data_IF_615941095160
#
_entry.id   IF_615941095160
#
_cell.length_a   1.000
_cell.length_b   1.000
_cell.length_c   1.000
_cell.angle_alpha   90.00
_cell.angle_beta   90.00
_cell.angle_gamma   90.00
#
_symmetry.space_group_name_H-M   'P 1'
#
loop_
_entity.id
_entity.type
_entity.pdbx_description
1 polymer ?
#
# COMPACT_ATOMS: atom_id res chain seq x y z
N UNK A 1 -25.85 -4.34 18.76
CA UNK A 1 -24.47 -4.85 17.25
C UNK A 1 -22.87 -4.42 18.39
N UNK A 2 -21.95 -5.79 18.03
CA UNK A 2 -20.93 -5.90 18.59
C UNK A 2 -20.22 -4.30 18.66
N UNK A 3 -18.92 -3.54 19.55
CA UNK A 3 -18.18 -2.93 19.25
C UNK A 3 -17.09 -3.92 18.72
N UNK A 4 -16.11 -3.43 17.98
CA UNK A 4 -15.11 -4.05 17.09
C UNK A 4 -14.06 -3.15 16.83
N UNK A 5 -13.35 -3.42 17.23
CA UNK A 5 -11.98 -2.73 16.46
C UNK A 5 -11.03 -3.36 15.76
N UNK A 6 -10.53 -3.46 14.25
CA UNK A 6 -10.15 -3.65 13.18
C UNK A 6 -8.52 -3.43 12.60
N UNK A 7 -7.46 -4.06 12.97
CA UNK A 7 -6.29 -3.58 13.07
C UNK A 7 -5.71 -4.07 11.72
N UNK A 8 -6.44 -4.58 10.61
CA UNK A 8 -6.46 -4.83 9.24
C UNK A 8 -7.04 -4.16 8.18
N UNK A 9 -8.66 -4.01 8.88
CA UNK A 9 -9.63 -3.74 7.81
C UNK A 9 -9.27 -2.25 7.40
N UNK A 10 -8.88 -2.53 6.23
CA UNK A 10 -8.54 -0.49 5.52
C UNK A 10 -9.66 -0.39 4.70
N UNK A 11 -10.89 -0.76 4.12
CA UNK A 11 -11.89 -0.38 3.00
C UNK A 11 -12.66 0.55 3.35
N UNK A 12 -12.87 2.12 2.77
CA UNK A 12 -13.20 2.59 2.41
C UNK A 12 -14.43 2.47 3.85
N UNK A 13 -15.51 1.48 2.94
CA UNK A 13 -17.04 0.99 3.49
C UNK A 13 -16.78 1.21 4.80
N UNK A 14 -15.91 0.91 5.39
CA UNK A 14 -15.97 0.57 6.88
C UNK A 14 -16.09 2.32 7.31
N UNK A 15 -15.75 2.72 7.23
CA UNK A 15 -15.67 4.03 7.33
C UNK A 15 -17.87 4.98 7.91
N UNK A 16 -18.59 4.35 6.66
CA UNK A 16 -19.63 4.42 7.12
C UNK A 16 -20.79 4.47 7.93
N UNK A 17 -20.58 4.63 9.28
CA UNK A 17 -21.21 4.19 10.78
C UNK A 17 -22.73 4.31 10.18
N UNK A 18 -23.30 4.87 9.15
CA UNK A 18 -24.53 4.42 8.90
C UNK A 18 -25.24 2.56 8.65
N UNK A 19 -23.84 2.16 8.28
CA UNK A 19 -24.09 0.94 8.27
C UNK A 19 -22.62 -0.03 9.37
N UNK A 20 -21.75 0.77 9.72
CA UNK A 20 -21.12 0.09 10.49
C UNK A 20 -20.65 1.12 11.77
N UNK A 21 -21.97 1.22 12.39
CA UNK A 21 -21.86 2.41 13.56
C UNK A 21 -21.00 2.31 15.02
N UNK A 22 -20.64 1.00 15.42
CA UNK A 22 -19.54 0.71 16.38
C UNK A 22 -18.02 0.39 15.92
N UNK A 23 -18.11 0.14 14.36
CA UNK A 23 -16.76 -0.20 13.96
C UNK A 23 -15.27 0.64 13.81
N UNK A 24 -14.39 0.34 14.62
CA UNK A 24 -13.19 1.36 14.40
C UNK A 24 -12.09 0.83 13.81
N UNK A 25 -10.86 1.05 13.83
CA UNK A 25 -10.10 0.43 13.34
C UNK A 25 -8.23 1.17 13.23
N UNK A 26 -7.64 0.74 13.82
CA UNK A 26 -6.08 1.19 13.98
C UNK A 26 -4.98 0.98 12.85
N UNK A 27 -5.61 1.12 11.58
CA UNK A 27 -5.11 0.79 10.15
C UNK A 27 -5.81 1.76 9.65
N UNK A 28 -5.07 2.76 9.16
CA UNK A 28 -5.43 4.18 8.40
C UNK A 28 -6.50 3.50 7.20
N UNK A 29 -7.39 4.55 6.55
CA UNK A 29 -8.42 3.88 5.63
C UNK A 29 -7.75 3.71 3.69
N UNK A 30 -7.95 2.95 3.59
CA UNK A 30 -7.82 2.76 1.81
C UNK A 30 -7.88 4.28 0.93
N UNK A 31 -8.94 4.74 1.96
CA UNK A 31 -8.90 6.85 0.95
C UNK A 31 -7.46 7.30 1.54
N UNK A 32 -6.70 6.92 2.28
CA UNK A 32 -5.54 7.62 2.37
C UNK A 32 -4.61 6.63 1.15
N UNK A 33 -4.65 5.68 1.53
CA UNK A 33 -3.62 5.03 0.71
C UNK A 33 -3.94 5.51 -0.81
N UNK A 34 -5.10 5.41 -1.13
CA UNK A 34 -5.15 5.84 -2.81
C UNK A 34 -4.80 6.97 -2.80
N UNK A 35 -4.85 8.11 -2.21
CA UNK A 35 -4.38 9.89 -2.49
C UNK A 35 -2.93 9.48 -2.03
N UNK A 36 -2.31 8.83 -1.49
CA UNK A 36 -0.87 8.47 -1.55
C UNK A 36 -0.23 7.94 -2.60
N UNK A 37 -0.78 6.77 -3.61
CA UNK A 37 -0.79 6.24 -4.19
C UNK A 37 -1.24 7.30 -5.60
N UNK A 38 -1.82 8.10 -5.79
CA UNK A 38 -2.04 9.54 -6.65
C UNK A 38 -1.06 10.22 -6.76
N UNK A 39 -0.43 10.60 -5.57
CA UNK A 39 -0.11 12.02 -5.52
C UNK A 39 1.71 11.29 -5.67
N UNK A 40 2.00 10.20 -5.34
CA UNK A 40 3.07 9.35 -5.46
C UNK A 40 3.42 9.22 -7.48
N UNK A 41 2.14 8.96 -8.16
CA UNK A 41 2.18 9.00 -9.92
C UNK A 41 1.88 10.53 -10.10
N UNK A 42 1.82 11.34 -9.67
CA UNK A 42 2.05 12.98 -9.96
C UNK A 42 3.30 12.66 -9.61
N UNK A 43 3.90 13.19 -8.78
CA UNK A 43 5.00 13.48 -8.58
C UNK A 43 6.60 12.77 -9.39
N UNK A 44 5.96 11.74 -9.87
CA UNK A 44 6.99 11.08 -10.79
C UNK A 44 6.64 11.70 -12.65
N UNK A 45 5.09 12.10 -12.51
CA UNK A 45 5.04 12.35 -13.75
C UNK A 45 4.41 11.09 -14.81
N UNK A 46 3.68 10.41 -13.77
CA UNK A 46 3.38 9.09 -14.52
C UNK A 46 1.80 9.09 -15.16
N UNK A 47 1.72 9.27 -16.38
CA UNK A 47 0.04 9.34 -17.02
C UNK A 47 -0.47 8.59 -17.56
N UNK A 48 0.77 7.57 -17.58
CA UNK A 48 0.27 6.25 -18.31
C UNK A 48 0.38 4.84 -17.78
N UNK A 49 -0.31 4.06 -16.78
CA UNK A 49 -0.13 3.15 -16.01
C UNK A 49 -1.17 2.29 -16.00
N UNK A 50 -0.59 1.22 -15.61
CA UNK A 50 -1.76 -0.32 -15.38
C UNK A 50 -2.37 -0.15 -14.25
N UNK A 51 -3.25 -0.93 -13.78
CA UNK A 51 -3.57 -0.95 -12.34
C UNK A 51 -4.15 -2.59 -12.41
N UNK A 52 -4.21 -3.28 -11.02
CA UNK A 52 -4.56 -4.57 -10.74
C UNK A 52 -4.83 -4.54 -9.62
N UNK A 53 -6.12 -5.22 -9.25
CA UNK A 53 -6.47 -5.04 -7.86
C UNK A 53 -6.64 -6.57 -7.79
N UNK A 54 -6.89 -7.14 -6.39
CA UNK A 54 -7.28 -8.75 -5.80
C UNK A 54 -8.55 -8.73 -6.51
N UNK A 55 -9.35 -10.47 -6.79
CA UNK A 55 -10.81 -10.18 -6.70
C UNK A 55 -11.43 -10.05 -5.23
N UNK A 56 -11.26 -9.83 -4.21
CA UNK A 56 -12.44 -9.03 -3.01
C UNK A 56 -12.36 -7.90 -3.09
N UNK A 57 -13.17 -7.49 -1.96
CA UNK A 57 -13.93 -5.78 -1.44
C UNK A 57 -12.71 -5.69 -1.37
N UNK A 58 -11.72 -5.27 -0.97
CA UNK A 58 -10.14 -5.02 -0.73
C UNK A 58 -10.03 -4.26 -2.11
N UNK A 59 -9.40 -5.18 -3.02
CA UNK A 59 -8.74 -5.63 -4.12
C UNK A 59 -9.63 -3.91 -5.14
N UNK A 60 -11.01 -4.57 -5.13
CA UNK A 60 -12.13 -4.14 -6.13
C UNK A 60 -12.45 -2.15 -5.48
N UNK A 61 -12.29 -2.35 -4.76
CA UNK A 61 -12.97 -1.09 -4.28
C UNK A 61 -12.04 -0.03 -4.05
N UNK A 62 -10.31 -0.46 -3.56
CA UNK A 62 -9.47 0.42 -3.80
C UNK A 62 -9.29 0.97 -4.82
N UNK A 63 -9.34 -0.33 -5.94
CA UNK A 63 -8.77 -0.46 -7.42
C UNK A 63 -9.35 1.00 -8.03
N UNK A 64 -11.03 0.63 -7.79
CA UNK A 64 -12.21 1.78 -8.11
C UNK A 64 -12.01 2.75 -7.46
N UNK A 65 -11.43 3.29 -6.61
CA UNK A 65 -11.40 4.65 -5.92
C UNK A 65 -10.20 5.14 -6.49
N UNK A 66 -9.24 4.68 -6.95
CA UNK A 66 -7.80 5.13 -7.56
C UNK A 66 -7.94 5.22 -8.92
N UNK A 67 -8.83 4.09 -9.42
CA UNK A 67 -9.33 4.69 -11.16
C UNK A 67 -10.18 5.44 -11.42
N UNK A 68 -11.04 6.23 -10.12
CA UNK A 68 -11.74 6.76 -10.35
C UNK A 68 -11.17 8.59 -10.08
N UNK A 69 -10.07 8.34 -9.16
CA UNK A 69 -9.18 9.30 -9.04
C UNK A 69 -8.53 9.82 -10.15
N UNK A 70 -7.83 8.75 -10.71
CA UNK A 70 -6.94 8.92 -11.86
C UNK A 70 -7.66 9.39 -13.08
N UNK A 71 -8.78 9.02 -13.52
CA UNK A 71 -9.90 9.58 -14.28
C UNK A 71 -10.25 11.13 -14.20
N UNK A 72 -10.20 11.74 -12.82
CA UNK A 72 -10.69 13.10 -12.71
C UNK A 72 -9.38 13.90 -12.95
N UNK A 73 -8.07 13.34 -13.49
CA UNK A 73 -6.85 14.10 -13.56
C UNK A 73 -6.12 13.37 -14.47
N UNK A 74 -4.68 14.54 -14.95
CA UNK A 74 -4.73 13.64 -16.29
C UNK A 74 -3.56 12.95 -16.27
N UNK A 75 -3.85 11.57 -15.29
CA UNK A 75 -3.66 10.16 -15.29
C UNK A 75 -4.36 9.82 -16.03
N UNK A 76 -4.34 8.60 -17.36
CA UNK A 76 -4.69 7.72 -18.25
C UNK A 76 -4.28 6.52 -17.62
N UNK A 77 -5.32 4.91 -17.52
CA UNK A 77 -4.89 4.32 -17.11
C UNK A 77 -5.44 3.03 -18.57
N UNK A 78 -4.43 2.57 -18.90
CA UNK A 78 -3.64 1.95 -19.71
C UNK A 78 -4.77 0.37 -19.92
N UNK A 79 -4.74 -0.42 -19.02
CA UNK A 79 -5.55 -1.50 -18.41
C UNK A 79 -5.49 -1.18 -16.87
N UNK A 80 -6.69 -2.10 -16.94
CA UNK A 80 -7.15 -2.28 -15.73
C UNK A 80 -7.57 -3.45 -15.31
N UNK A 81 -6.76 -4.59 -14.67
CA UNK A 81 -6.98 -6.18 -14.52
C UNK A 81 -7.33 -6.45 -13.11
N UNK A 82 -7.97 -7.74 -12.96
CA UNK A 82 -8.78 -8.33 -11.48
C UNK A 82 -7.32 -9.76 -11.50
N UNK A 83 -6.47 -9.52 -10.06
CA UNK A 83 -5.98 -10.74 -9.81
C UNK A 83 -7.17 -11.77 -9.41
N UNK A 84 -7.26 -13.25 -10.06
CA UNK A 84 -8.43 -14.38 -9.58
C UNK A 84 -7.48 -14.40 -8.24
N UNK A 85 -8.56 -14.69 -6.94
CA UNK A 85 -8.56 -15.42 -5.78
C UNK A 85 -8.13 -16.71 -5.91
N UNK A 86 -7.62 -17.37 -4.78
CA UNK A 86 -7.61 -18.99 -4.81
C UNK A 86 -7.18 -19.57 -6.03
N UNK A 87 -5.76 -18.90 -6.10
CA UNK A 87 -5.18 -19.26 -7.93
C UNK A 87 -4.15 -19.99 -7.65
N UNK A 88 -3.35 -20.28 -7.82
CA UNK A 88 -1.91 -21.04 -7.97
C UNK A 88 -1.12 -20.78 -8.93
N UNK A 89 0.17 -20.39 -9.09
CA UNK A 89 1.47 -19.95 -10.51
C UNK A 89 0.54 -20.45 -11.89
N UNK A 90 0.28 -21.79 -11.70
CA UNK A 90 -0.19 -23.05 -12.83
C UNK A 90 -1.56 -21.88 -13.59
N UNK A 91 -2.29 -21.21 -13.08
CA UNK A 91 -3.46 -20.68 -13.66
C UNK A 91 -2.93 -20.11 -15.12
N UNK A 92 -4.14 -20.63 -15.82
CA UNK A 92 -3.84 -19.96 -17.14
C UNK A 92 -4.42 -18.58 -17.59
N UNK A 93 -5.67 -17.96 -16.14
CA UNK A 93 -5.99 -16.85 -15.89
C UNK A 93 -4.73 -15.49 -15.56
N UNK A 94 -3.98 -15.82 -14.59
CA UNK A 94 -2.85 -15.43 -14.27
C UNK A 94 -1.70 -15.15 -15.15
N UNK A 95 -1.55 -16.39 -15.73
CA UNK A 95 -1.35 -16.22 -17.08
C UNK A 95 -1.40 -14.93 -18.43
N UNK A 96 -2.42 -14.81 -18.74
CA UNK A 96 -3.14 -14.57 -19.28
C UNK A 96 -3.09 -12.80 -18.82
N UNK A 97 -3.58 -12.95 -17.67
CA UNK A 97 -3.01 -11.46 -17.13
C UNK A 97 -1.70 -10.65 -17.45
N UNK A 98 -0.84 -11.87 -17.06
CA UNK A 98 1.35 -11.43 -17.23
C UNK A 98 1.24 -10.74 -18.64
N UNK A 99 0.50 -11.76 -19.83
CA UNK A 99 0.96 -11.53 -21.10
C UNK A 99 0.07 -10.72 -21.01
N UNK A 100 -0.92 -10.34 -21.20
CA UNK A 100 -1.61 -8.86 -21.31
C UNK A 100 -0.88 -7.48 -21.25
N UNK A 101 -0.49 -7.75 -19.81
CA UNK A 101 0.55 -6.71 -19.48
C UNK A 101 1.88 -6.28 -19.74
N UNK A 102 2.37 -7.09 -20.10
CA UNK A 102 3.47 -7.09 -21.37
C UNK A 102 3.07 -6.96 -22.82
N UNK A 103 2.11 -7.22 -23.19
CA UNK A 103 1.49 -6.63 -24.64
C UNK A 103 1.13 -5.11 -24.85
N UNK A 104 0.49 -4.90 -23.03
CA UNK A 104 0.21 -2.99 -22.64
C UNK A 104 0.98 -2.06 -23.20
N UNK A 105 2.59 -2.56 -22.88
CA UNK A 105 3.59 -2.06 -22.82
C UNK A 105 3.57 -0.67 -22.11
N UNK A 106 3.81 -1.17 -20.69
CA UNK A 106 3.35 -0.08 -19.52
C UNK A 106 4.67 -0.28 -18.28
N UNK A 107 5.41 1.36 -18.06
CA UNK A 107 6.44 0.99 -17.50
C UNK A 107 6.16 0.70 -16.02
N UNK A 108 4.58 1.23 -15.33
CA UNK A 108 4.25 1.23 -14.08
C UNK A 108 3.30 0.98 -13.90
N UNK A 109 3.09 0.03 -13.13
CA UNK A 109 2.04 -0.74 -12.52
C UNK A 109 1.40 -1.14 -11.23
N UNK A 110 0.31 -0.51 -10.58
CA UNK A 110 -0.23 -0.51 -9.44
C UNK A 110 -0.85 -1.75 -9.08
N UNK A 111 -0.31 -2.44 -7.84
CA UNK A 111 -1.28 -3.43 -7.52
C UNK A 111 -1.69 -3.23 -5.99
N UNK A 112 -2.95 -3.37 -6.26
CA UNK A 112 -3.55 -3.06 -4.95
C UNK A 112 -4.20 -4.30 -4.70
N UNK A 113 -3.53 -5.68 -4.19
CA UNK A 113 -3.88 -6.63 -3.64
C UNK A 113 -3.74 -6.93 -2.12
N UNK A 114 -4.45 -8.29 -1.84
CA UNK A 114 -3.67 -8.95 -0.59
C UNK A 114 -2.31 -9.85 -0.90
N UNK A 115 -1.96 -10.12 0.07
CA UNK A 115 -0.46 -10.91 -0.05
C UNK A 115 -0.82 -12.21 -0.57
N UNK A 116 -1.92 -12.71 -0.04
CA UNK A 116 -2.13 -14.19 -0.77
C UNK A 116 -2.51 -14.18 -1.79
N UNK A 117 -3.24 -12.94 -2.76
CA UNK A 117 -3.29 -13.19 -4.03
C UNK A 117 -2.40 -12.62 -4.97
N UNK A 118 -1.62 -11.65 -4.71
CA UNK A 118 0.00 -11.28 -4.93
C UNK A 118 0.88 -12.24 -5.50
N UNK A 119 0.95 -13.44 -4.49
CA UNK A 119 2.06 -14.65 -4.60
C UNK A 119 2.12 -15.02 -5.49
N UNK A 120 1.13 -15.67 -6.01
CA UNK A 120 0.85 -16.57 -7.45
C UNK A 120 1.32 -15.87 -8.53
N UNK A 121 1.02 -14.35 -8.31
CA UNK A 121 0.42 -13.85 -9.25
C UNK A 121 2.07 -13.40 -9.49
N UNK A 122 2.87 -12.52 -8.79
CA UNK A 122 4.30 -12.14 -8.39
C UNK A 122 5.10 -13.49 -8.78
N UNK A 123 5.23 -15.26 -8.57
CA UNK A 123 5.71 -16.39 -9.27
C UNK A 123 5.26 -16.43 -10.70
N UNK A 124 4.14 -15.92 -11.24
CA UNK A 124 3.64 -16.07 -12.72
C UNK A 124 4.22 -14.70 -13.50
N UNK A 125 4.68 -13.48 -13.17
CA UNK A 125 5.52 -12.44 -13.50
C UNK A 125 7.17 -12.38 -13.30
N UNK A 126 7.35 -13.83 -12.24
CA UNK A 126 9.26 -13.89 -12.74
C UNK A 126 9.07 -15.17 -13.40
N UNK A 127 7.84 -16.27 -13.57
CA UNK A 127 8.48 -17.15 -14.73
C UNK A 127 7.73 -16.84 -16.34
N UNK A 128 7.75 -15.37 -16.40
CA UNK A 128 7.50 -14.81 -17.70
C UNK A 128 8.47 -13.98 -17.71
N UNK A 129 9.82 -13.78 -17.15
CA UNK A 129 10.34 -13.01 -17.07
C UNK A 129 10.38 -11.53 -17.60
N UNK A 130 9.42 -11.33 -16.96
CA UNK A 130 8.79 -9.89 -16.98
C UNK A 130 9.88 -9.07 -16.03
N UNK A 131 10.71 -7.98 -16.73
CA UNK A 131 11.53 -7.26 -15.78
C UNK A 131 11.68 -5.74 -16.30
N UNK A 132 12.47 -4.53 -15.77
CA UNK A 132 11.99 -3.59 -15.79
C UNK A 132 10.49 -2.57 -15.11
N UNK A 133 10.16 -3.20 -15.25
CA UNK A 133 8.50 -2.59 -14.79
C UNK A 133 9.23 -1.54 -13.09
N UNK A 134 8.23 -0.71 -12.80
CA UNK A 134 8.22 0.07 -11.60
C UNK A 134 6.60 -0.68 -11.17
N UNK A 135 6.68 -1.49 -10.09
CA UNK A 135 5.66 -1.79 -9.47
C UNK A 135 5.26 -1.37 -7.92
N UNK A 136 3.68 -0.88 -8.01
CA UNK A 136 3.67 0.39 -7.16
C UNK A 136 2.71 -0.70 -6.10
N UNK A 137 3.35 -0.84 -4.74
CA UNK A 137 2.08 -1.76 -4.05
C UNK A 137 1.62 -1.28 -3.02
N UNK A 138 0.43 -1.56 -2.68
CA UNK A 138 -0.61 -1.46 -1.83
C UNK A 138 0.26 -1.81 -0.01
N UNK A 139 -0.08 -1.78 0.86
CA UNK A 139 0.08 -1.56 2.16
C UNK A 139 0.28 -3.00 2.72
N UNK A 140 -0.88 -4.17 2.11
CA UNK A 140 -0.66 -5.56 2.85
C UNK A 140 0.32 -6.43 2.00
N UNK A 141 0.70 -5.89 1.01
CA UNK A 141 2.13 -6.78 -0.10
C UNK A 141 2.99 -6.14 -0.20
N UNK A 142 3.17 -5.00 0.14
CA UNK A 142 4.58 -4.59 0.08
C UNK A 142 5.79 -5.21 0.84
N UNK A 143 5.31 -5.45 1.97
CA UNK A 143 6.78 -5.68 3.25
C UNK A 143 6.37 -7.13 3.09
N UNK A 144 5.54 -8.06 2.72
CA UNK A 144 5.06 -9.43 2.99
C UNK A 144 6.14 -10.20 2.15
N UNK A 145 6.56 -10.72 3.65
CA UNK A 145 7.50 -12.32 3.34
C UNK A 145 7.12 -12.86 2.36
N UNK A 146 5.98 -13.42 2.21
CA UNK A 146 5.49 -14.60 1.14
C UNK A 146 5.98 -13.69 -0.36
N UNK A 147 6.36 -12.35 -0.26
CA UNK A 147 6.17 -12.18 -1.47
C UNK A 147 8.04 -11.55 -1.90
N UNK A 148 8.18 -11.00 -1.16
CA UNK A 148 10.41 -10.58 -1.53
C UNK A 148 10.73 -12.23 -1.09
N UNK A 149 10.47 -13.10 -0.85
CA UNK A 149 11.28 -14.72 -0.80
C UNK A 149 10.36 -15.36 -1.94
N UNK A 150 9.49 -14.74 -2.74
CA UNK A 150 9.20 -15.57 -3.94
C UNK A 150 10.58 -15.87 -4.85
N UNK A 151 10.99 -16.80 -5.25
CA UNK A 151 11.94 -16.89 -6.43
C UNK A 151 12.46 -15.83 -7.58
N UNK A 152 13.74 -15.22 -7.51
CA UNK A 152 13.93 -14.65 -8.36
C UNK A 152 13.20 -13.27 -8.56
N UNK A 153 12.20 -13.02 -7.66
CA UNK A 153 11.42 -11.82 -7.17
C UNK A 153 12.36 -10.45 -8.08
N UNK A 154 13.66 -10.47 -7.23
CA UNK A 154 14.73 -9.37 -7.96
C UNK A 154 14.58 -9.23 -8.61
N UNK A 155 14.55 -9.84 -9.85
CA UNK A 155 14.63 -9.44 -11.25
C UNK A 155 13.47 -9.14 -11.85
N UNK A 156 12.54 -8.52 -11.47
CA UNK A 156 10.83 -7.92 -11.69
C UNK A 156 10.61 -6.21 -11.97
N UNK A 157 11.81 -5.77 -12.05
CA UNK A 157 12.34 -4.30 -11.51
C UNK A 157 12.88 -3.56 -10.39
N UNK A 158 12.15 -2.33 -10.67
CA UNK A 158 11.82 -1.69 -9.13
C UNK A 158 10.11 -1.63 -8.85
N UNK A 159 9.95 -1.60 -7.00
CA UNK A 159 9.07 -1.86 -6.25
C UNK A 159 9.29 -0.94 -5.35
N UNK A 160 7.89 0.13 -5.41
CA UNK A 160 7.98 1.06 -4.54
C UNK A 160 6.24 1.11 -3.80
N UNK A 161 6.57 0.60 -2.39
CA UNK A 161 5.85 0.14 -1.54
C UNK A 161 4.97 1.41 -1.02
N UNK A 162 3.11 1.21 -0.54
CA UNK A 162 3.10 1.93 0.48
C UNK A 162 2.87 1.04 2.11
N UNK A 163 3.70 1.52 3.52
CA UNK A 163 3.42 0.81 4.54
C UNK A 163 2.80 1.54 5.36
N UNK A 164 2.01 1.02 6.80
CA UNK A 164 2.24 1.98 7.45
C UNK A 164 3.36 2.54 8.71
N UNK A 165 2.99 3.87 9.11
CA UNK A 165 4.72 4.38 9.63
C UNK A 165 5.19 3.18 10.75
N UNK A 166 6.28 3.30 10.26
CA UNK A 166 6.77 2.20 10.79
C UNK A 166 7.59 2.66 12.44
N UNK A 167 7.29 2.19 13.40
CA UNK A 167 6.99 2.32 14.93
C UNK A 167 8.05 1.66 15.34
N UNK A 168 9.40 2.16 15.79
CA UNK A 168 10.75 1.44 16.65
C UNK A 168 9.98 0.84 17.83
N UNK A 169 9.08 -0.05 17.84
CA UNK A 169 8.38 -0.79 19.21
C UNK A 169 9.57 -1.69 20.01
N UNK A 170 10.23 -1.38 21.05
CA UNK A 170 11.08 -2.06 21.97
C UNK A 170 10.54 -3.46 22.66
N UNK A 171 9.40 -3.05 22.38
CA UNK A 171 7.94 -4.18 23.19
C UNK A 171 8.18 -5.17 22.59
N UNK A 172 8.00 -5.25 21.19
CA UNK A 172 7.94 -6.39 20.15
C UNK A 172 9.30 -6.64 20.48
N UNK A 173 10.28 -6.60 19.81
CA UNK A 173 11.86 -7.03 20.16
C UNK A 173 12.09 -7.58 20.86
N UNK A 174 11.47 -7.40 22.62
CA UNK A 174 11.74 -7.84 23.84
C UNK A 174 11.01 -8.97 23.51
N UNK A 175 9.76 -8.99 23.58
CA UNK A 175 8.53 -9.86 23.35
C UNK A 175 9.18 -11.23 22.45
N UNK A 176 9.91 -10.66 21.09
CA UNK A 176 10.28 -11.79 20.79
C UNK A 176 11.66 -12.14 20.83
N UNK A 177 12.49 -11.58 21.55
CA UNK A 177 13.82 -12.09 22.27
C UNK A 177 13.51 -13.38 23.20
N UNK A 178 12.37 -12.26 24.46
CA UNK A 178 11.81 -13.73 25.28
C UNK A 178 11.04 -15.03 24.42
N UNK A 179 10.44 -15.02 23.66
CA UNK A 179 10.00 -16.04 23.12
C UNK A 179 10.95 -16.71 22.40
N UNK A 180 11.73 -16.32 21.39
CA UNK A 180 13.02 -16.89 21.37
C UNK A 180 13.10 -17.95 21.85
N UNK A 181 13.90 -17.22 23.50
CA UNK A 181 14.24 -17.81 24.24
C UNK A 181 13.89 -18.77 25.47
N UNK A 182 12.19 -18.96 25.23
CA UNK A 182 11.15 -19.36 25.78
C UNK A 182 11.30 -20.77 24.86
N UNK A 183 10.98 -20.75 23.91
CA UNK A 183 11.53 -21.92 22.79
C UNK A 183 12.83 -22.49 22.38
N UNK A 184 13.77 -22.17 22.67
CA UNK A 184 15.23 -22.47 22.81
C UNK A 184 15.19 -23.50 24.17
N UNK A 185 14.79 -22.78 25.11
CA UNK A 185 14.76 -23.69 26.36
C UNK A 185 13.81 -25.13 26.48
N UNK A 186 12.97 -25.00 25.31
CA UNK A 186 12.06 -26.56 24.78
C UNK A 186 12.70 -26.98 24.32
N UNK A 187 13.79 -26.67 23.21
CA UNK A 187 14.37 -27.28 22.22
C UNK A 187 15.16 -28.14 22.70
N UNK A 188 15.90 -28.04 24.08
CA UNK A 188 16.81 -28.73 24.62
C UNK A 188 15.96 -30.74 24.60
N UNK A 189 14.81 -31.10 24.79
CA UNK A 189 14.61 -32.44 24.63
C UNK A 189 13.86 -33.03 23.37
N UNK A 190 14.02 -32.31 22.43
CA UNK A 190 13.49 -32.71 20.76
C UNK A 190 14.45 -32.78 19.43
N UNK A 191 14.05 -33.54 18.91
CA UNK A 191 14.85 -33.58 17.55
C UNK A 191 15.01 -32.34 16.82
N UNK A 192 16.28 -31.94 15.95
CA UNK A 192 16.46 -30.81 15.19
C UNK A 192 15.41 -31.11 13.73
N UNK A 193 14.24 -30.50 14.27
CA UNK A 193 13.23 -29.86 13.20
C UNK A 193 14.04 -28.89 12.67
N UNK A 194 14.50 -28.55 11.65
CA UNK A 194 14.92 -27.47 10.73
C UNK A 194 14.35 -26.02 10.84
N UNK A 195 15.21 -25.13 12.17
CA UNK A 195 14.06 -24.30 12.29
C UNK A 195 13.99 -23.25 11.96
N UNK A 196 12.64 -23.30 10.61
CA UNK A 196 12.62 -21.91 9.73
C UNK A 196 12.90 -20.72 10.41
N UNK A 197 14.05 -20.08 9.79
CA UNK A 197 14.08 -19.16 10.59
C UNK A 197 13.00 -18.28 10.57
N UNK A 198 12.41 -17.59 11.84
CA UNK A 198 11.41 -17.22 12.85
C UNK A 198 11.22 -16.27 11.73
N UNK A 199 9.83 -16.37 11.00
CA UNK A 199 9.12 -15.38 9.73
C UNK A 199 9.11 -13.99 10.44
N UNK A 200 10.23 -13.17 9.63
CA UNK A 200 10.24 -11.84 9.83
C UNK A 200 8.26 -11.29 10.07
N UNK A 201 8.23 -11.30 11.43
CA UNK A 201 6.96 -10.79 12.10
C UNK A 201 6.62 -9.22 11.05
N UNK A 202 5.14 -9.84 10.74
CA UNK A 202 4.61 -8.34 10.01
C UNK A 202 4.53 -7.09 11.51
N UNK A 203 5.49 -6.80 11.57
CA UNK A 203 5.03 -5.77 12.75
C UNK A 203 4.36 -4.77 12.27
N UNK A 204 4.59 -3.46 11.54
CA UNK A 204 3.11 -3.12 10.94
C UNK A 204 2.05 -3.49 11.68
N UNK A 205 1.39 -5.35 11.14
CA UNK A 205 0.27 -5.52 11.38
C UNK A 205 0.13 -5.68 13.11
N UNK A 206 1.25 -5.86 13.82
CA UNK A 206 1.45 -6.22 15.18
C UNK A 206 1.56 -5.15 16.31
N UNK A 207 1.75 -3.72 15.56
CA UNK A 207 1.51 -2.44 16.20
C UNK A 207 0.01 -1.74 16.24
N UNK A 208 -0.69 -2.83 15.02
CA UNK A 208 -1.93 -2.33 14.85
C UNK A 208 -3.04 -3.05 15.95
N UNK A 209 -2.24 -3.80 16.34
CA UNK A 209 -3.22 -5.04 16.97
C UNK A 209 -2.70 -4.65 18.31
N UNK A 210 -1.70 -3.99 18.69
CA UNK A 210 -1.44 -3.90 20.08
C UNK A 210 -1.62 -1.80 20.41
N UNK A 211 -2.05 -1.69 19.44
CA UNK A 211 -3.04 -0.03 19.63
C UNK A 211 -4.25 -0.26 19.87
N UNK A 212 -4.88 -1.25 19.03
CA UNK A 212 -6.47 -1.86 19.05
C UNK A 212 -6.57 -1.92 20.80
N UNK A 213 -5.86 -2.88 21.42
CA UNK A 213 -5.80 -3.82 22.50
C UNK A 213 -5.34 -2.61 23.84
N UNK A 214 -5.10 -1.24 23.75
CA UNK A 214 -4.37 -0.25 24.48
C UNK A 214 -5.56 0.98 24.05
N UNK A 215 -6.30 0.70 23.05
CA UNK A 215 -7.77 1.78 23.02
C UNK A 215 -8.70 1.50 23.64
N UNK A 216 -8.68 0.00 23.54
CA UNK A 216 -9.45 -0.66 24.84
C UNK A 216 -9.50 -0.15 26.21
N UNK A 217 -8.21 -0.73 26.04
CA UNK A 217 -7.52 -0.72 27.97
C UNK A 217 -7.67 1.35 28.31
N UNK A 218 -7.17 2.01 27.62
CA UNK A 218 -7.74 3.51 27.95
C UNK A 218 -8.96 3.76 27.64
N UNK A 219 -9.65 3.10 26.69
CA UNK A 219 -11.41 3.13 26.74
C UNK A 219 -12.27 2.80 28.18
N UNK A 220 -12.00 1.73 28.66
CA UNK A 220 -12.05 0.86 30.22
C UNK A 220 -11.54 2.05 30.88
N UNK A 221 -10.20 2.43 31.56
CA UNK A 221 -9.55 3.06 32.21
C UNK A 221 -10.54 4.73 32.59
N UNK A 222 -10.78 5.08 31.42
CA UNK A 222 -11.44 6.20 31.36
C UNK A 222 -13.25 5.93 32.13
N UNK A 223 -13.48 4.89 31.67
CA UNK A 223 -15.11 4.24 32.09
C UNK A 223 -15.17 4.11 33.49
N UNK A 224 -14.42 3.38 34.05
CA UNK A 224 -14.39 3.20 35.12
C UNK A 224 -13.47 3.87 36.23
N UNK A 225 -13.31 5.37 35.72
CA UNK A 225 -12.54 6.26 36.95
C UNK A 225 -11.15 5.99 37.50
N UNK A 226 -10.58 5.01 36.89
CA UNK A 226 -9.16 4.65 37.61
C UNK A 226 -8.26 5.66 37.78
N UNK A 227 -8.28 6.95 37.30
CA UNK A 227 -7.50 8.28 37.21
C UNK A 227 -7.17 8.13 38.35
N UNK A 228 -7.67 8.10 39.40
CA UNK A 228 -8.08 8.34 41.01
C UNK A 228 -7.03 7.33 41.77
N UNK A 229 -6.45 6.68 40.95
CA UNK A 229 -5.91 5.53 42.03
C UNK A 229 -6.90 4.11 42.08
N UNK A 230 -7.98 4.11 41.76
CA UNK A 230 -8.73 2.62 42.38
C UNK A 230 -9.45 3.22 41.03
N UNK A 231 -9.87 1.85 40.38
CA UNK A 231 -11.26 1.39 39.32
C UNK A 231 -12.79 0.97 40.19
N UNK A 232 -13.87 1.92 39.45
CA UNK A 232 -15.23 0.96 39.97
C UNK A 232 -15.53 -0.43 39.35
N UNK A 233 -15.94 -1.12 40.16
CA UNK A 233 -16.67 -2.25 39.63
C UNK A 233 -17.86 -2.52 39.14
N UNK A 234 -17.98 -2.86 38.50
CA UNK A 234 -19.70 -2.83 37.85
C UNK A 234 -19.36 -3.66 36.30
N UNK A 235 -20.61 -3.72 35.90
CA UNK A 235 -21.12 -4.27 34.39
C UNK A 235 -20.78 -3.40 33.69
N UNK A 236 -19.88 -3.50 32.19
CA UNK A 236 -19.49 -2.58 31.63
C UNK A 236 -20.23 -3.03 30.40
N UNK A 237 -21.05 -2.19 29.73
CA UNK A 237 -21.77 -2.16 28.26
C UNK A 237 -21.15 -1.93 27.43
N UNK A 238 -21.03 -2.80 26.31
CA UNK A 238 -20.12 -2.83 25.32
C UNK A 238 -20.40 -0.99 24.26
N UNK A 239 -22.10 -0.27 24.76
CA UNK A 239 -22.36 1.11 23.87
C UNK A 239 -21.14 2.37 24.97
N UNK A 240 -21.58 2.08 25.90
CA UNK A 240 -20.65 2.71 27.12
C UNK A 240 -19.14 2.77 26.50
N UNK A 241 -18.46 1.65 26.54
CA UNK A 241 -17.14 1.53 26.36
C UNK A 241 -16.94 2.13 24.81
N UNK A 242 -17.58 2.05 24.04
CA UNK A 242 -17.72 2.71 22.44
C UNK A 242 -17.78 3.94 22.71
N UNK A 243 -18.30 4.90 23.28
CA UNK A 243 -18.30 5.89 23.78
C UNK A 243 -16.70 6.87 24.29
N UNK A 244 -16.56 5.72 25.00
CA UNK A 244 -14.94 5.75 25.42
C UNK A 244 -13.69 6.41 24.58
N UNK A 245 -14.29 4.66 23.96
CA UNK A 245 -12.97 4.59 23.44
C UNK A 245 -12.68 5.79 22.02
N UNK A 246 -13.78 6.15 21.55
CA UNK A 246 -14.02 7.31 20.56
C UNK A 246 -12.89 8.45 21.09
N UNK A 247 -12.83 8.70 22.61
CA UNK A 247 -12.61 9.84 23.41
C UNK A 247 -11.07 9.70 23.38
N UNK A 248 -10.71 8.61 22.93
CA UNK A 248 -9.18 8.27 23.24
C UNK A 248 -8.45 8.94 22.94
N UNK A 249 -7.29 9.62 23.46
CA UNK A 249 -5.82 10.26 22.69
C UNK A 249 -4.92 9.98 23.49
N UNK A 250 -3.56 9.06 23.32
CA UNK A 250 -2.47 8.44 24.16
C UNK A 250 -1.59 8.40 22.53
N UNK A 251 -0.32 8.67 23.35
CA UNK A 251 0.99 8.37 22.64
C UNK A 251 1.37 6.67 23.35
N UNK A 252 1.56 5.97 21.90
CA UNK A 252 2.59 4.81 22.12
C UNK A 252 3.74 5.26 21.44
N UNK A 253 4.97 4.82 21.93
CA UNK A 253 6.08 4.12 21.23
C UNK A 253 5.98 5.53 20.34
N UNK A 254 6.13 7.42 20.52
CA UNK A 254 5.99 8.28 19.56
C UNK A 254 4.97 8.36 18.65
N UNK A 255 3.76 7.04 18.26
CA UNK A 255 3.32 7.08 17.60
C UNK A 255 2.15 7.45 18.35
N UNK A 256 1.00 8.87 18.14
CA UNK A 256 -0.45 9.35 18.60
C UNK A 256 -1.22 8.12 17.93
N UNK A 257 -2.09 7.77 18.86
CA UNK A 257 -3.20 7.24 18.89
C UNK A 257 -4.55 7.95 19.40
N UNK A 258 -5.42 7.94 18.43
CA UNK A 258 -7.03 8.57 18.15
C UNK A 258 -7.47 8.29 17.32
N UNK A 259 -8.88 8.26 17.06
CA UNK A 259 -9.84 7.98 16.53
C UNK A 259 -11.00 9.69 15.57
N UNK A 260 -10.96 9.15 14.39
CA UNK A 260 -12.24 10.30 13.98
C UNK A 260 -13.58 10.32 14.02
N UNK A 261 -13.75 11.15 13.52
CA UNK A 261 -15.53 10.90 13.92
C UNK A 261 -15.82 9.51 13.05
N UNK A 262 -15.36 9.33 11.79
CA UNK A 262 -15.63 8.00 11.18
C UNK A 262 -14.83 6.83 11.67
N UNK A 263 -14.36 6.87 12.99
CA UNK A 263 -13.63 5.23 14.02
C UNK A 263 -12.53 5.15 13.40
N UNK A 264 -11.83 5.69 12.28
CA UNK A 264 -10.72 6.04 11.29
C UNK A 264 -9.77 6.52 12.53
N UNK A 265 -8.31 5.61 12.40
CA UNK A 265 -6.81 6.31 12.94
C UNK A 265 -6.65 7.58 11.85
N UNK A 266 -6.37 8.09 12.51
CA UNK A 266 -5.60 9.68 12.69
C UNK A 266 -4.13 8.98 12.08
N UNK A 267 -3.90 8.28 10.82
CA UNK A 267 -2.20 7.98 10.50
C UNK A 267 -1.52 8.16 9.05
N UNK A 268 -0.73 8.88 8.80
CA UNK A 268 0.37 8.60 7.68
C UNK A 268 0.86 7.51 7.03
N UNK A 269 1.55 7.46 6.09
CA UNK A 269 2.15 6.28 5.27
C UNK A 269 3.34 6.64 5.36
N UNK A 270 4.23 5.34 5.74
CA UNK A 270 5.57 5.76 4.57
C UNK A 270 5.62 5.05 3.04
N UNK A 271 6.58 5.58 2.48
CA UNK A 271 6.56 5.20 0.93
C UNK A 271 8.43 4.61 1.26
N UNK A 272 8.09 3.36 0.64
CA UNK A 272 9.30 2.31 0.74
C UNK A 272 9.71 1.87 -0.83
N UNK A 273 11.02 1.67 -0.85
CA UNK A 273 11.32 0.91 -2.05
C UNK A 273 12.17 -0.04 -1.75
N UNK A 274 11.89 -1.30 -2.26
CA UNK A 274 12.66 -2.65 -1.92
C UNK A 274 13.94 -1.81 -2.56
N UNK A 275 15.33 -2.84 -1.36
CA UNK A 275 16.88 -2.84 -1.79
C UNK A 275 17.15 -3.80 -1.66
N UNK A 276 18.01 -4.67 -2.88
CA UNK A 276 18.67 -5.75 -2.95
C UNK A 276 20.05 -5.89 -2.82
N UNK A 277 20.69 -6.19 -2.33
CA UNK A 277 22.05 -6.75 -2.12
C UNK A 277 22.53 -8.09 -2.54
N UNK A 278 22.96 -8.48 -3.90
CA UNK A 278 22.80 -9.53 -4.54
C UNK A 278 21.48 -10.20 -4.10
N UNK A 279 21.05 -11.66 -3.20
CA UNK A 279 20.21 -12.48 -2.84
C UNK A 279 19.54 -11.69 -1.68
N UNK A 280 20.25 -10.53 -0.53
CA UNK A 280 19.51 -10.22 0.41
C UNK A 280 18.79 -9.27 0.43
N UNK A 281 17.59 -9.61 0.97
CA UNK A 281 16.57 -8.25 0.74
C UNK A 281 16.37 -6.94 2.03
N UNK A 282 16.43 -5.95 1.35
CA UNK A 282 15.69 -4.65 2.52
C UNK A 282 15.01 -3.92 1.82
N UNK A 283 14.59 -2.89 2.29
CA UNK A 283 13.90 -1.95 2.19
C UNK A 283 14.52 -0.39 2.84
N UNK A 284 13.98 0.89 1.93
CA UNK A 284 14.47 1.97 2.52
C UNK A 284 13.12 2.64 2.38
N UNK A 285 13.06 3.42 3.55
CA UNK A 285 11.57 4.63 3.65
C UNK A 285 12.02 5.94 2.69
N UNK A 286 11.57 6.15 1.61
CA UNK A 286 11.78 7.02 0.95
C UNK A 286 11.33 8.32 0.53
N UNK A 287 9.97 8.28 1.29
CA UNK A 287 9.07 9.33 1.72
C UNK A 287 8.19 8.93 2.61
N UNK A 288 7.23 9.84 3.11
CA UNK A 288 5.92 9.81 3.77
C UNK A 288 4.99 10.52 3.11
N UNK A 289 4.03 10.01 3.53
CA UNK A 289 2.81 10.48 3.26
C UNK A 289 1.87 10.98 4.58
N UNK A 290 1.68 12.15 4.99
CA UNK A 290 0.70 13.21 6.16
C UNK A 290 -0.28 13.19 5.47
N UNK A 291 -1.70 13.15 6.53
CA UNK A 291 -2.91 13.06 6.60
C UNK A 291 -3.05 14.63 7.81
N UNK A 292 -4.37 15.49 7.09
CA UNK A 292 -4.42 16.95 7.61
C UNK A 292 -2.94 18.00 7.78
N UNK A 293 -2.84 18.52 6.55
CA UNK A 293 -2.83 18.63 5.30
C UNK A 293 -2.47 16.94 4.43
N UNK A 294 -3.13 16.64 3.49
CA UNK A 294 -2.96 15.38 2.64
C UNK A 294 -1.65 16.09 2.23
N UNK A 295 -0.46 15.68 2.02
CA UNK A 295 0.90 15.83 1.46
C UNK A 295 1.91 14.70 1.29
N UNK A 296 2.34 14.93 0.07
CA UNK A 296 3.43 13.93 -0.34
C UNK A 296 4.87 14.50 -0.35
N UNK A 297 5.81 13.85 0.69
CA UNK A 297 7.33 14.04 0.71
C UNK A 297 7.83 12.88 0.46
N UNK A 298 8.66 12.69 -0.80
CA UNK A 298 9.45 12.22 -1.64
C UNK A 298 11.15 12.63 -1.77
N UNK A 299 12.16 11.95 -1.01
CA UNK A 299 13.67 11.67 -0.82
C UNK A 299 13.58 11.48 -1.98
N UNK A 300 14.23 12.04 -2.99
CA UNK A 300 14.83 11.29 -4.41
C UNK A 300 16.04 10.83 -4.49
N UNK A 301 17.11 11.39 -3.74
CA UNK A 301 18.11 10.98 -3.22
C UNK A 301 18.53 9.46 -2.42
N UNK A 302 17.08 9.05 -2.26
CA UNK A 302 17.29 7.63 -1.61
C UNK A 302 16.73 6.60 -2.43
N UNK A 303 16.46 6.89 -3.83
CA UNK A 303 15.27 6.27 -5.11
C UNK A 303 16.50 5.13 -5.41
N UNK A 304 16.29 4.10 -5.59
CA UNK A 304 17.63 3.56 -6.65
C UNK A 304 16.86 2.82 -7.75
N UNK A 305 16.78 3.68 -8.84
CA UNK A 305 16.05 3.31 -9.91
C UNK A 305 17.03 2.35 -10.99
N UNK A 306 15.91 1.28 -11.57
CA UNK A 306 16.81 -0.17 -12.22
C UNK A 306 17.01 -0.05 -13.47
N UNK A 307 16.83 1.50 -14.27
CA UNK A 307 17.53 2.07 -15.30
C UNK A 307 18.40 2.09 -15.61
N UNK A 308 18.98 1.97 -16.89
CA UNK A 308 20.16 2.02 -17.55
C UNK A 308 20.70 3.43 -17.05
N UNK A 309 19.87 4.69 -16.85
CA UNK A 309 20.40 5.89 -16.92
C UNK A 309 20.07 6.21 -15.24
N UNK A 310 19.62 5.32 -14.07
CA UNK A 310 19.42 5.42 -13.00
C UNK A 310 18.55 6.68 -12.76
N UNK A 311 17.82 6.73 -13.37
CA UNK A 311 16.58 7.89 -13.19
C UNK A 311 14.92 7.15 -13.86
N UNK A 312 14.36 8.06 -13.03
CA UNK A 312 12.76 7.63 -13.08
C UNK A 312 12.23 7.16 -14.54
N UNK A 313 11.84 5.90 -15.20
CA UNK A 313 11.50 5.71 -16.22
C UNK A 313 10.42 6.73 -16.28
N UNK A 314 10.41 6.91 -17.88
CA UNK A 314 9.08 7.38 -18.60
C UNK A 314 8.39 6.61 -18.50
N UNK A 315 6.79 7.17 -18.19
CA UNK A 315 5.30 6.06 -18.46
C UNK A 315 4.45 6.76 -18.86
N UNK A 316 4.69 7.44 -20.66
CA UNK A 316 3.45 8.26 -20.76
C UNK A 316 2.78 7.42 -21.83
N UNK A 317 1.81 7.85 -22.44
CA UNK A 317 1.41 7.11 -23.74
C UNK A 317 1.86 7.46 -25.08
N UNK A 318 2.43 8.84 -25.39
CA UNK A 318 3.00 9.36 -26.16
C UNK A 318 3.82 10.81 -25.49
N UNK A 319 4.67 10.54 -26.39
CA UNK A 319 5.89 11.52 -26.40
C UNK A 319 5.79 12.91 -26.31
N UNK A 320 5.72 13.97 -25.91
CA UNK A 320 5.51 15.87 -25.92
C UNK A 320 6.18 15.94 -27.48
N UNK A 321 5.21 16.56 -28.17
CA UNK A 321 5.41 17.28 -29.63
C UNK A 321 6.16 18.59 -29.48
N UNK A 322 7.31 18.31 -30.13
CA UNK A 322 8.03 19.78 -31.00
C UNK A 322 7.77 20.58 -30.94
N UNK A 323 8.41 22.09 -31.25
CA UNK A 323 7.96 23.20 -31.52
C UNK A 323 7.97 23.39 -32.98
N UNK A 324 6.43 23.74 -33.46
CA UNK A 324 5.86 23.07 -34.68
C UNK A 324 5.26 22.01 -35.01
N UNK A 325 5.01 21.34 -34.25
CA UNK A 325 4.17 20.00 -34.07
C UNK A 325 2.53 20.54 -33.18
N UNK A 326 1.50 19.42 -33.78
CA UNK A 326 0.40 19.79 -33.13
C UNK A 326 0.03 18.20 -32.81
N UNK A 327 -0.58 18.62 -31.38
CA UNK A 327 -1.31 16.91 -30.88
C UNK A 327 -2.71 17.13 -32.04
N UNK A 328 -2.60 15.89 -32.12
CA UNK A 328 -3.81 14.92 -33.13
C UNK A 328 -4.47 13.65 -32.21
N UNK A 329 -5.59 14.10 -31.52
CA UNK A 329 -5.84 12.89 -30.83
C UNK A 329 -6.41 11.50 -31.66
N UNK A 330 -5.67 10.09 -31.65
CA UNK A 330 -5.54 9.15 -32.19
C UNK A 330 -6.64 8.20 -31.71
N UNK A 331 -6.53 7.87 -30.32
CA UNK A 331 -7.50 7.26 -29.13
C UNK A 331 -8.25 7.41 -28.75
N UNK A 332 -8.96 6.98 -27.58
CA UNK A 332 -10.25 7.21 -26.63
C UNK A 332 -9.14 7.90 -25.33
N UNK A 333 -7.83 7.56 -25.32
CA UNK A 333 -7.07 8.13 -23.97
C UNK A 333 -6.75 9.67 -24.33
N UNK A 334 -7.26 10.13 -23.46
CA UNK A 334 -6.36 11.64 -24.00
C UNK A 334 -5.00 12.07 -23.78
N UNK A 335 -4.30 10.88 -23.32
CA UNK A 335 -2.77 10.51 -22.77
C UNK A 335 -2.12 10.41 -24.11
N UNK A 336 -2.83 9.60 -25.45
CA UNK A 336 -2.31 9.03 -26.64
C UNK A 336 -2.60 9.50 -27.77
N UNK A 337 -1.50 10.41 -28.38
CA UNK A 337 -1.73 11.50 -29.25
C UNK A 337 -0.99 11.35 -30.34
N UNK A 338 -0.94 11.56 -31.49
CA UNK A 338 0.41 11.49 -32.31
C UNK A 338 0.66 13.24 -32.40
N UNK A 339 1.91 13.50 -32.76
CA UNK A 339 2.73 14.62 -33.02
C UNK A 339 2.24 14.61 -34.80
N UNK A 340 1.92 15.82 -35.22
CA UNK A 340 1.58 15.88 -36.91
C UNK A 340 2.28 17.29 -36.82
N UNK A 341 2.92 18.17 -38.15
CA UNK A 341 3.47 19.29 -38.19
C UNK A 341 2.64 20.08 -38.26
N UNK A 342 2.58 21.26 -37.94
CA UNK A 342 1.90 22.79 -38.24
C UNK A 342 2.06 22.96 -39.78
N UNK A 343 0.69 23.27 -40.24
CA UNK A 343 0.35 23.69 -41.40
C UNK A 343 1.41 24.86 -42.03
N UNK A 344 2.05 24.74 -43.82
CA UNK A 344 2.68 25.86 -43.72
C UNK A 344 1.96 26.94 -43.81
N UNK A 345 3.17 28.23 -43.08
CA UNK A 345 2.33 29.74 -42.35
C UNK A 345 2.48 29.67 -41.05
N UNK A 346 1.79 28.31 -40.35
CA UNK A 346 1.29 28.18 -38.87
C UNK A 346 2.97 27.92 -37.82
N UNK A 347 2.33 28.29 -36.75
CA UNK A 347 3.91 27.95 -35.87
C UNK A 347 2.81 27.50 -34.26
N UNK A 348 3.38 26.82 -33.65
CA UNK A 348 3.02 26.28 -32.39
C UNK A 348 4.18 26.41 -31.00
N UNK A 349 4.48 27.76 -30.47
CA UNK A 349 5.78 27.57 -30.04
C UNK A 349 5.85 27.20 -28.67
N UNK A 350 4.28 26.17 -28.24
CA UNK A 350 3.88 25.51 -27.13
C UNK A 350 3.27 24.60 -27.82
N UNK A 351 3.16 23.22 -27.19
CA UNK A 351 2.35 22.18 -27.04
C UNK A 351 1.27 21.88 -26.21
N UNK A 352 0.98 23.20 -25.88
CA UNK A 352 0.27 22.95 -24.17
C UNK A 352 -0.21 21.46 -23.95
N UNK A 353 -0.69 20.94 -23.05
CA UNK A 353 -1.58 19.88 -22.79
C UNK A 353 -2.76 19.74 -22.67
N UNK A 354 -3.08 20.71 -23.40
CA UNK A 354 -4.84 20.62 -24.00
C UNK A 354 -4.96 21.65 -25.72
N UNK A 355 -3.92 22.04 -26.29
CA UNK A 355 -3.83 22.37 -27.61
C UNK A 355 -3.35 21.78 -28.70
#
# INVERSE_FOLDING_TARGET
LPLQISYEASLETLSLKRFYPSFLRTIPSDRQQVKAIFLLLQRFGWTWVALLGSDNDYGRDGLDALYKLLTASDVCVAYRGIIPVNKDAGSPELHNLVRILMDVRVNVTVVFSNRRTAHPFFEVVVQKNVTGMVWVGSEDWSLAQTIWQVPGIQSIGSVIGITVEKTESTMLERFESWKMAEESAVAESACPVLAAAPDMYDAPASFNVYSAVYAVAHGLHNLLGCASGGCSKGTVYPWQLLQKIKQVNFTLYKSRISFDANGDIHKGYDIIMWNWSGASWAFNVIGTFSVNPDSLSINQGKILWHTKDRQAPTSVCSEVCQAGEKRLQQSRHRCCFSCVACPAGTFLNRSGQYA
#
